data_IF_185530171880
#
_entry.id   IF_185530171880
#
_cell.length_a   1.000
_cell.length_b   1.000
_cell.length_c   1.000
_cell.angle_alpha   90.00
_cell.angle_beta   90.00
_cell.angle_gamma   90.00
#
_symmetry.space_group_name_H-M   'P 1'
#
loop_
_entity.id
_entity.type
_entity.pdbx_description
1 polymer ?
#
# COMPACT_ATOMS: atom_id res chain seq x y z
N UNK A 1 34.28 -12.88 6.07
CA UNK A 1 33.29 -12.12 6.60
C UNK A 1 31.79 -12.10 6.36
N UNK A 2 30.91 -12.95 6.94
CA UNK A 2 29.33 -12.88 6.38
C UNK A 2 28.55 -11.71 6.69
N UNK A 3 28.41 -11.18 6.45
CA UNK A 3 27.47 -10.06 6.89
C UNK A 3 26.27 -10.57 7.09
N UNK A 4 25.97 -10.01 8.04
CA UNK A 4 24.62 -10.53 8.81
C UNK A 4 23.57 -9.72 8.06
N UNK A 5 22.61 -11.03 7.27
CA UNK A 5 21.85 -10.75 7.07
C UNK A 5 20.60 -9.71 6.70
N UNK A 6 20.66 -9.35 7.79
CA UNK A 6 20.21 -7.59 7.98
C UNK A 6 20.85 -6.55 7.73
N UNK A 7 22.14 -6.80 7.66
CA UNK A 7 22.77 -5.12 7.10
C UNK A 7 23.55 -5.16 5.68
N UNK A 8 23.00 -5.76 4.88
CA UNK A 8 23.60 -6.09 3.48
C UNK A 8 22.88 -5.07 2.90
N UNK A 9 23.31 -4.72 1.39
CA UNK A 9 23.18 -3.75 0.70
C UNK A 9 21.81 -3.79 0.07
N UNK A 10 21.03 -4.86 -0.24
CA UNK A 10 19.93 -5.17 -1.11
C UNK A 10 18.68 -5.16 0.24
N UNK A 11 18.93 -5.57 1.30
CA UNK A 11 17.90 -5.56 2.54
C UNK A 11 17.32 -3.73 2.66
N UNK A 12 18.68 -2.75 3.03
CA UNK A 12 18.67 -1.51 2.81
C UNK A 12 17.71 -0.89 1.43
N UNK A 13 18.12 -1.44 0.27
CA UNK A 13 17.84 -0.86 -0.95
C UNK A 13 16.19 -1.32 -1.20
N UNK A 14 16.02 -2.55 -0.40
CA UNK A 14 14.22 -2.85 -0.74
C UNK A 14 13.46 -3.14 0.56
N UNK A 15 14.23 -2.26 1.86
CA UNK A 15 13.69 -1.91 2.87
C UNK A 15 12.05 -1.14 2.60
N UNK A 16 12.47 -0.05 1.91
CA UNK A 16 11.17 1.04 1.51
C UNK A 16 10.04 0.01 0.81
N UNK A 17 10.09 -0.60 0.08
CA UNK A 17 8.90 -1.49 -0.73
C UNK A 17 8.40 -1.92 0.14
N UNK A 18 9.18 -2.95 0.93
CA UNK A 18 8.93 -3.59 1.59
C UNK A 18 7.94 -3.27 2.95
N UNK A 19 8.38 -1.88 3.34
CA UNK A 19 7.68 -1.27 4.88
C UNK A 19 5.91 -0.69 3.64
N UNK A 20 6.25 -0.74 3.09
CA UNK A 20 4.82 0.43 1.86
C UNK A 20 4.04 -0.81 1.89
N UNK A 21 4.38 -1.79 1.14
CA UNK A 21 3.49 -3.28 0.81
C UNK A 21 3.31 -3.76 2.51
N UNK A 22 3.65 -3.60 3.04
CA UNK A 22 3.57 -4.37 4.53
C UNK A 22 4.08 -5.69 4.44
N UNK A 23 5.05 -6.06 3.84
CA UNK A 23 5.64 -7.28 3.83
C UNK A 23 6.73 -7.15 4.84
N UNK A 24 6.80 -8.68 5.28
CA UNK A 24 7.86 -8.83 6.42
C UNK A 24 9.24 -9.75 5.97
N UNK A 25 10.55 -9.37 6.57
CA UNK A 25 11.75 -9.84 5.49
C UNK A 25 11.88 -10.73 6.49
N UNK A 26 12.29 -12.13 6.21
CA UNK A 26 12.85 -12.82 6.78
C UNK A 26 14.24 -13.60 6.12
N UNK A 27 15.12 -14.63 7.02
CA UNK A 27 16.35 -15.40 6.41
C UNK A 27 15.93 -16.00 5.94
N UNK A 28 16.48 -16.38 4.34
CA UNK A 28 16.60 -17.33 3.28
C UNK A 28 15.85 -18.81 3.56
N UNK A 29 16.86 -19.20 4.67
CA UNK A 29 16.42 -20.32 5.46
C UNK A 29 14.75 -20.42 6.08
N UNK A 30 14.28 -19.60 6.07
CA UNK A 30 13.01 -19.54 6.70
C UNK A 30 11.70 -18.88 5.83
N UNK A 31 12.08 -19.37 4.26
CA UNK A 31 10.98 -18.84 3.34
C UNK A 31 10.40 -20.16 3.13
N UNK A 32 8.66 -19.87 2.97
CA UNK A 32 7.81 -20.53 2.67
C UNK A 32 7.75 -20.75 1.41
N UNK A 33 6.91 -21.23 0.85
CA UNK A 33 6.25 -21.77 -0.57
C UNK A 33 5.88 -20.68 -1.09
N UNK A 34 4.94 -19.47 -0.81
CA UNK A 34 4.47 -18.30 -1.36
C UNK A 34 5.66 -17.06 -0.42
N UNK A 35 6.49 -17.08 -0.52
CA UNK A 35 7.26 -16.27 0.22
C UNK A 35 8.40 -15.90 -0.80
N UNK A 36 8.86 -14.69 -1.26
CA UNK A 36 9.84 -14.00 -2.22
C UNK A 36 11.09 -13.95 -1.91
N UNK A 37 11.92 -14.78 -2.47
CA UNK A 37 13.59 -15.25 -2.40
C UNK A 37 14.31 -14.51 -3.24
N UNK A 38 15.07 -13.28 -2.08
CA UNK A 38 15.46 -12.15 -3.32
C UNK A 38 17.22 -12.73 -3.09
N UNK A 39 17.73 -12.82 -4.04
CA UNK A 39 19.00 -13.15 -4.39
C UNK A 39 20.04 -12.17 -4.84
N UNK A 40 21.29 -12.15 -4.37
CA UNK A 40 22.36 -11.34 -4.90
C UNK A 40 23.58 -11.60 -4.97
N UNK A 41 23.89 -11.36 -6.52
CA UNK A 41 25.09 -12.25 -7.10
C UNK A 41 24.95 -13.45 -6.63
N UNK A 42 23.94 -14.06 -6.85
CA UNK A 42 23.43 -15.52 -7.16
C UNK A 42 23.49 -16.23 -5.99
N UNK A 43 23.86 -15.72 -4.53
CA UNK A 43 23.10 -16.20 -3.67
C UNK A 43 22.15 -15.51 -2.95
N UNK A 44 21.28 -16.82 -2.41
CA UNK A 44 20.09 -16.13 -1.84
C UNK A 44 20.55 -15.28 -0.58
N UNK A 45 20.07 -13.70 -0.19
CA UNK A 45 20.60 -12.90 1.20
C UNK A 45 18.87 -13.05 1.83
N UNK A 46 18.00 -12.93 1.06
CA UNK A 46 16.51 -12.68 1.65
C UNK A 46 15.24 -13.12 1.41
N UNK A 47 14.41 -13.80 2.57
CA UNK A 47 13.05 -13.95 1.84
C UNK A 47 11.55 -12.70 2.43
N UNK A 48 10.95 -12.33 1.54
CA UNK A 48 10.02 -11.39 1.60
C UNK A 48 8.52 -12.43 1.54
N UNK A 49 7.99 -12.12 2.35
CA UNK A 49 6.73 -12.46 3.05
C UNK A 49 5.45 -11.53 2.82
N UNK A 50 5.17 -11.86 1.72
CA UNK A 50 4.04 -10.91 1.38
C UNK A 50 2.78 -10.67 2.32
N UNK A 51 2.20 -9.59 2.70
CA UNK A 51 0.86 -9.57 3.56
C UNK A 51 -0.66 -10.01 2.68
N UNK A 52 -1.16 -10.70 3.30
CA UNK A 52 -2.54 -11.07 3.06
C UNK A 52 -3.15 -9.90 2.16
N UNK A 53 -4.45 -9.87 1.20
CA UNK A 53 -4.81 -8.92 0.59
C UNK A 53 -5.36 -7.70 1.59
N UNK A 54 -5.88 -8.11 2.86
CA UNK A 54 -6.63 -7.51 3.74
C UNK A 54 -5.50 -6.84 4.59
N UNK A 55 -4.42 -7.69 5.27
CA UNK A 55 -3.92 -6.63 5.94
C UNK A 55 -2.94 -5.39 4.43
N UNK A 56 -2.59 -5.99 3.62
CA UNK A 56 -1.89 -5.32 2.91
C UNK A 56 -3.01 -3.68 2.49
N UNK A 57 -3.96 -3.63 2.78
CA UNK A 57 -4.67 -2.23 2.68
C UNK A 57 -4.38 -1.31 4.46
N UNK A 58 -3.99 -2.19 5.23
CA UNK A 58 -3.90 -1.52 6.49
C UNK A 58 -2.58 -1.15 6.55
N UNK A 59 -1.78 -1.45 6.13
CA UNK A 59 -0.08 -1.20 5.98
C UNK A 59 -0.17 -0.30 4.54
N UNK A 60 -0.81 0.45 3.51
CA UNK A 60 -1.27 1.21 2.55
C UNK A 60 -1.71 1.95 3.05
N UNK A 61 -2.42 2.29 4.55
CA UNK A 61 -2.98 3.82 5.19
C UNK A 61 -2.39 4.04 6.16
N UNK A 62 -1.30 3.30 6.83
CA UNK A 62 -0.37 3.10 7.91
C UNK A 62 0.59 3.88 7.22
N UNK A 63 1.44 3.86 5.65
CA UNK A 63 2.21 3.82 5.28
C UNK A 63 1.95 5.28 4.76
N UNK A 64 0.83 5.69 4.55
CA UNK A 64 0.51 7.46 4.07
C UNK A 64 0.16 8.34 5.59
N UNK A 65 0.08 7.58 6.58
CA UNK A 65 -0.12 8.41 8.05
C UNK A 65 1.62 8.67 7.99
N UNK A 66 2.37 7.83 7.79
CA UNK A 66 4.21 8.57 8.16
C UNK A 66 4.60 9.08 6.73
N UNK A 67 3.71 9.16 5.78
CA UNK A 67 3.89 10.31 4.85
C UNK A 67 3.60 11.54 4.79
N UNK A 68 2.14 11.70 5.24
CA UNK A 68 1.66 13.08 5.75
C UNK A 68 2.00 13.51 7.55
N UNK A 69 2.42 12.81 7.93
CA UNK A 69 3.03 13.06 9.71
C UNK A 69 1.87 13.28 10.67
N UNK A 70 0.69 12.90 10.22
CA UNK A 70 -0.43 13.23 10.49
C UNK A 70 -1.75 11.69 10.18
N UNK A 71 -2.34 11.76 11.62
CA UNK A 71 -3.40 10.86 11.17
C UNK A 71 -4.44 11.26 9.75
N UNK A 72 -5.06 10.18 9.13
CA UNK A 72 -5.74 10.17 7.67
C UNK A 72 -7.01 11.30 7.98
N UNK A 73 -7.25 11.05 9.35
CA UNK A 73 -8.58 11.35 9.93
C UNK A 73 -8.53 13.46 9.62
N UNK A 74 -7.57 13.60 10.07
CA UNK A 74 -7.24 15.22 10.07
C UNK A 74 -6.91 15.99 8.75
N UNK A 75 -6.65 14.74 7.68
CA UNK A 75 -6.33 15.54 6.21
C UNK A 75 -7.02 16.51 6.00
N UNK A 76 -6.78 17.42 5.27
CA UNK A 76 -7.91 18.63 4.85
C UNK A 76 -8.55 17.51 3.45
N UNK A 77 -10.00 18.27 3.27
CA UNK A 77 -11.08 17.79 1.95
C UNK A 77 -10.25 17.04 0.52
N UNK A 78 -8.84 18.25 0.61
CA UNK A 78 -8.87 17.56 -1.04
C UNK A 78 -7.77 16.41 -0.73
N UNK A 79 -7.17 16.63 0.22
CA UNK A 79 -6.01 15.47 -0.02
C UNK A 79 -6.83 14.11 1.04
N UNK A 80 -8.15 14.14 1.40
CA UNK A 80 -8.73 12.52 1.66
C UNK A 80 -9.04 12.42 0.12
N UNK A 81 -9.69 13.17 -0.94
CA UNK A 81 -9.98 12.86 -2.18
C UNK A 81 -9.10 12.14 -3.20
N UNK A 82 -7.91 12.81 -3.07
CA UNK A 82 -6.81 12.18 -3.50
C UNK A 82 -5.62 11.00 -2.75
N UNK A 83 -6.62 10.63 -1.88
CA UNK A 83 -6.11 9.69 -0.75
C UNK A 83 -6.83 8.52 -1.54
N UNK A 84 -8.49 8.75 -1.66
CA UNK A 84 -9.42 7.79 -2.05
C UNK A 84 -9.17 7.36 -3.39
N UNK A 85 -8.67 8.10 -4.44
CA UNK A 85 -7.67 7.85 -5.73
C UNK A 85 -6.57 7.06 -5.99
N UNK A 86 -6.06 7.29 -4.74
CA UNK A 86 -4.63 6.51 -5.00
C UNK A 86 -4.96 4.70 -4.57
N UNK A 87 -5.93 5.12 -3.62
CA UNK A 87 -6.55 3.65 -2.82
C UNK A 87 -7.16 2.98 -3.82
N UNK A 88 -8.31 3.63 -4.68
CA UNK A 88 -8.97 2.60 -5.84
C UNK A 88 -7.79 2.31 -6.50
N UNK A 89 -7.20 3.07 -7.10
CA UNK A 89 -5.87 2.19 -8.19
C UNK A 89 -4.87 1.47 -7.80
N UNK A 90 -4.72 1.14 -6.74
CA UNK A 90 -4.25 0.29 -6.01
C UNK A 90 -5.45 -1.14 -5.32
N UNK A 91 -6.90 -1.17 -5.93
CA UNK A 91 -7.48 -2.13 -5.66
C UNK A 91 -8.24 -2.30 -4.04
N UNK A 92 -8.11 -1.47 -3.32
CA UNK A 92 -8.43 -0.79 -2.14
C UNK A 92 -9.90 -1.45 -1.54
N UNK A 93 -10.82 -1.17 -2.21
CA UNK A 93 -12.28 -0.96 -2.77
C UNK A 93 -13.01 -2.77 -2.83
N UNK A 94 -11.74 -3.50 -3.55
CA UNK A 94 -12.36 -5.31 -4.21
C UNK A 94 -11.57 -5.44 -3.13
N UNK A 95 -11.60 -5.65 -1.97
CA UNK A 95 -11.19 -6.11 -0.96
C UNK A 95 -12.43 -5.95 0.27
N UNK A 96 -12.19 -7.10 0.77
CA UNK A 96 -13.57 -7.37 1.92
C UNK A 96 -13.80 -6.26 2.77
N UNK A 97 -14.53 -5.63 3.15
CA UNK A 97 -14.79 -4.63 3.74
C UNK A 97 -14.41 -2.95 3.68
N UNK A 98 -13.44 -2.98 2.49
CA UNK A 98 -12.56 -2.31 2.14
C UNK A 98 -12.80 -0.37 1.90
N UNK A 99 -14.25 -0.30 1.88
CA UNK A 99 -15.12 0.34 1.85
C UNK A 99 -14.97 1.23 3.61
N UNK A 100 -15.33 0.47 4.15
CA UNK A 100 -15.23 0.46 5.69
C UNK A 100 -13.90 0.73 6.05
N UNK A 101 -13.06 0.36 5.92
CA UNK A 101 -11.92 0.55 6.81
C UNK A 101 -11.25 1.56 6.03
N UNK A 102 -11.39 1.85 4.81
CA UNK A 102 -10.98 3.43 4.55
C UNK A 102 -11.78 4.40 4.69
N UNK A 103 -13.37 4.43 5.05
CA UNK A 103 -14.02 5.49 5.81
C UNK A 103 -13.18 5.81 6.95
N UNK A 104 -13.32 4.38 7.95
CA UNK A 104 -12.96 4.60 9.22
C UNK A 104 -11.62 5.45 9.03
N UNK A 105 -10.43 5.19 8.96
CA UNK A 105 -9.20 5.32 8.77
C UNK A 105 -9.24 7.28 8.38
N UNK A 106 -10.16 7.40 7.32
CA UNK A 106 -10.31 9.36 6.84
C UNK A 106 -11.11 9.82 7.93
N UNK A 107 -11.75 9.00 8.63
CA UNK A 107 -12.89 9.87 9.31
C UNK A 107 -14.12 10.42 8.92
N UNK A 108 -14.78 9.69 7.92
CA UNK A 108 -15.59 10.10 6.71
C UNK A 108 -16.99 9.14 6.61
N UNK A 109 -17.43 9.49 6.31
CA UNK A 109 -19.05 7.84 5.91
C UNK A 109 -18.42 7.20 4.87
N UNK A 110 -18.81 5.87 4.94
CA UNK A 110 -18.93 5.31 3.40
C UNK A 110 -19.33 5.78 2.16
N UNK A 111 -20.51 6.50 2.53
CA UNK A 111 -21.33 7.33 1.68
C UNK A 111 -20.48 8.46 1.31
N UNK A 112 -19.71 9.46 1.73
CA UNK A 112 -18.52 10.20 1.53
C UNK A 112 -17.57 9.61 0.77
N UNK A 113 -16.87 8.43 1.40
CA UNK A 113 -16.03 7.39 0.04
C UNK A 113 -16.58 7.47 -1.34
N UNK A 114 -18.02 6.72 -1.16
CA UNK A 114 -18.62 6.62 -2.76
C UNK A 114 -18.66 7.99 -3.25
N UNK A 115 -18.92 9.15 -2.36
CA UNK A 115 -18.98 10.32 -3.26
C UNK A 115 -17.78 10.68 -3.90
N UNK A 116 -16.56 10.24 -3.58
CA UNK A 116 -15.50 10.49 -3.80
C UNK A 116 -15.12 9.65 -5.37
N UNK A 117 -15.47 8.33 -5.26
CA UNK A 117 -15.25 7.80 -6.44
C UNK A 117 -16.33 7.94 -7.22
N UNK A 118 -17.27 8.51 -7.48
CA UNK A 118 -18.28 8.99 -8.21
C UNK A 118 -17.71 10.25 -8.85
N UNK A 119 -17.23 10.97 -8.46
CA UNK A 119 -16.57 12.66 -8.83
C UNK A 119 -15.07 11.97 -9.69
N UNK A 120 -15.00 10.81 -9.46
CA UNK A 120 -13.59 10.39 -10.52
C UNK A 120 -14.51 9.95 -11.69
N UNK A 121 -15.24 8.92 -11.45
CA UNK A 121 -15.68 8.60 -12.43
C UNK A 121 -16.08 9.21 -13.92
N UNK A 122 -16.79 10.37 -13.22
CA UNK A 122 -17.46 11.62 -13.80
C UNK A 122 -16.35 12.60 -14.77
N UNK A 123 -14.83 12.86 -14.22
CA UNK A 123 -14.02 13.06 -15.04
C UNK A 123 -13.13 12.85 -15.65
N UNK A 124 -12.92 11.29 -15.67
CA UNK A 124 -12.29 10.43 -16.35
C UNK A 124 -13.30 10.36 -17.43
N UNK A 125 -14.69 10.45 -17.15
CA UNK A 125 -15.27 10.39 -18.64
C UNK A 125 -15.44 11.32 -19.59
N UNK A 126 -15.34 13.01 -18.89
CA UNK A 126 -15.16 14.27 -19.49
C UNK A 126 -13.59 14.27 -20.33
N UNK A 127 -12.99 13.70 -19.85
CA UNK A 127 -11.08 14.14 -20.14
C UNK A 127 -11.42 12.68 -21.36
N UNK A 128 -12.14 11.61 -21.37
CA UNK A 128 -12.23 10.95 -23.06
C UNK A 128 -13.10 11.36 -23.75
N UNK A 129 -14.15 11.86 -23.40
CA UNK A 129 -14.85 12.48 -24.63
C UNK A 129 -14.41 13.74 -24.63
N UNK A 130 -13.71 15.01 -24.41
CA UNK A 130 -12.92 15.84 -25.30
C UNK A 130 -11.60 15.96 -25.59
N UNK A 131 -11.25 14.88 -26.23
CA UNK A 131 -10.27 14.26 -26.69
C UNK A 131 -10.60 13.19 -28.26
N UNK A 132 -11.51 13.90 -28.66
CA UNK A 132 -12.17 13.10 -30.13
C UNK A 132 -12.45 14.35 -31.30
#
# INVERSE_FOLDING_TARGET
MTERPLDHPLVAAVKPLVDAMGAEILGPEQAGTDDVVLAWEGEDVIAVRLPQLSESLDHILAAMERRHGMPLSELDRKTKQEAVRMLEARGAFSVRHGVETVAGALGVSRFTVYNYLNRETALNREKAAGNG
#
